data_IF_468593723699
#
_entry.id   IF_468593723699
#
_cell.length_a   1.000
_cell.length_b   1.000
_cell.length_c   1.000
_cell.angle_alpha   90.00
_cell.angle_beta   90.00
_cell.angle_gamma   90.00
#
_symmetry.space_group_name_H-M   'P 1'
#
loop_
_entity.id
_entity.type
_entity.pdbx_description
1 polymer ?
#
# COMPACT_ATOMS: atom_id res chain seq x y z
N UNK A 1 46.10 -59.56 -7.54
CA UNK A 1 46.91 -59.08 -6.45
C UNK A 1 46.98 -57.80 -6.91
N UNK A 2 46.86 -56.70 -6.26
CA UNK A 2 46.01 -56.15 -5.14
C UNK A 2 45.00 -54.33 -5.20
N UNK A 3 44.14 -54.59 -5.17
CA UNK A 3 43.07 -52.90 -5.19
C UNK A 3 43.87 -52.43 -4.22
N UNK A 4 43.46 -50.83 -4.64
CA UNK A 4 44.42 -50.33 -4.37
C UNK A 4 43.57 -49.52 -2.83
N UNK A 5 43.70 -48.88 -2.12
CA UNK A 5 43.27 -48.17 -0.67
C UNK A 5 41.68 -48.23 -0.26
N UNK A 6 41.87 -48.66 0.55
CA UNK A 6 40.80 -47.86 1.55
C UNK A 6 41.04 -46.64 1.78
N UNK A 7 39.81 -45.52 1.72
CA UNK A 7 39.35 -44.71 2.64
C UNK A 7 37.71 -44.25 2.36
N UNK A 8 37.35 -45.26 3.30
CA UNK A 8 36.35 -44.82 4.20
C UNK A 8 35.97 -43.17 4.36
N UNK A 9 34.49 -42.20 3.27
CA UNK A 9 34.23 -41.84 3.46
C UNK A 9 32.85 -41.81 3.57
N UNK A 10 32.64 -41.64 5.11
CA UNK A 10 30.67 -41.97 5.56
C UNK A 10 29.98 -41.56 4.81
N UNK A 11 29.11 -42.40 3.54
CA UNK A 11 27.79 -42.06 3.45
C UNK A 11 26.60 -41.94 4.01
N UNK A 12 26.87 -40.53 4.79
CA UNK A 12 25.69 -40.12 5.56
C UNK A 12 24.58 -39.96 4.74
N UNK A 13 23.47 -40.87 4.83
CA UNK A 13 22.33 -40.46 4.87
C UNK A 13 21.53 -39.21 5.73
N UNK A 14 21.08 -38.28 5.22
CA UNK A 14 20.46 -37.12 5.61
C UNK A 14 19.27 -36.65 5.02
N UNK A 15 17.77 -37.05 5.18
CA UNK A 15 16.79 -36.59 5.61
C UNK A 15 16.60 -35.99 3.72
N UNK A 16 15.81 -37.09 3.17
CA UNK A 16 14.63 -36.50 2.31
C UNK A 16 13.09 -36.04 2.80
N UNK A 17 13.38 -34.75 3.57
CA UNK A 17 12.42 -34.42 4.59
C UNK A 17 12.65 -32.61 5.06
N UNK A 18 13.46 -31.98 3.93
CA UNK A 18 13.52 -30.71 4.33
C UNK A 18 13.03 -29.88 2.76
N UNK A 19 12.73 -30.49 1.80
CA UNK A 19 12.16 -30.27 0.53
C UNK A 19 10.85 -29.61 0.24
N UNK A 20 9.93 -29.71 1.12
CA UNK A 20 8.88 -29.99 1.04
C UNK A 20 8.09 -28.71 1.66
N UNK A 21 8.75 -28.02 2.49
CA UNK A 21 8.31 -27.07 3.71
C UNK A 21 8.12 -25.58 2.46
N UNK A 22 9.31 -25.42 1.51
CA UNK A 22 9.57 -23.90 1.27
C UNK A 22 8.83 -24.10 -0.22
N UNK A 23 8.05 -24.86 -1.07
CA UNK A 23 7.67 -24.61 -2.06
C UNK A 23 6.16 -24.71 -2.48
N UNK A 24 5.33 -25.24 -1.08
CA UNK A 24 4.20 -24.32 -0.45
C UNK A 24 4.01 -23.45 -0.18
N UNK A 25 5.07 -22.82 1.26
CA UNK A 25 4.67 -22.15 1.60
C UNK A 25 5.29 -20.18 0.61
N UNK A 26 6.02 -20.83 -0.54
CA UNK A 26 6.76 -19.73 -1.46
C UNK A 26 5.54 -20.01 -2.65
N UNK A 27 4.93 -21.00 -2.77
CA UNK A 27 3.78 -21.10 -3.38
C UNK A 27 2.75 -20.11 -2.96
N UNK A 28 2.38 -20.32 -2.04
CA UNK A 28 1.16 -19.74 -1.14
C UNK A 28 1.42 -18.35 -1.14
N UNK A 29 2.37 -17.76 -0.82
CA UNK A 29 3.60 -16.23 -0.92
C UNK A 29 3.09 -15.57 -2.23
N UNK A 30 3.72 -16.61 -3.01
CA UNK A 30 3.30 -16.09 -4.58
C UNK A 30 1.93 -15.96 -5.31
N UNK A 31 1.55 -16.79 -4.51
CA UNK A 31 -0.08 -16.92 -5.00
C UNK A 31 -1.39 -15.89 -4.32
N UNK A 32 -0.75 -15.55 -2.74
CA UNK A 32 -1.09 -14.54 -1.64
C UNK A 32 -0.74 -13.42 -2.43
N UNK A 33 0.00 -12.97 -3.58
CA UNK A 33 1.01 -12.13 -4.01
C UNK A 33 0.23 -12.08 -5.50
N UNK A 34 -0.81 -12.75 -5.76
CA UNK A 34 -1.96 -12.02 -6.37
C UNK A 34 -2.70 -10.88 -6.66
N UNK A 35 -2.24 -9.69 -6.95
CA UNK A 35 -3.31 -8.64 -7.48
C UNK A 35 -3.81 -8.29 -5.79
N UNK A 36 -3.30 -8.33 -4.61
CA UNK A 36 -4.31 -7.18 -4.06
C UNK A 36 -4.41 -5.90 -4.06
N UNK A 37 -4.99 -5.71 -4.59
CA UNK A 37 -5.64 -4.70 -5.21
C UNK A 37 -5.39 -3.09 -4.44
N UNK A 38 -4.61 -2.33 -3.96
CA UNK A 38 -4.44 -1.15 -3.85
C UNK A 38 -5.46 0.10 -3.38
N UNK A 39 -5.50 -0.08 -2.15
CA UNK A 39 -6.76 0.64 -1.80
C UNK A 39 -6.75 1.87 -1.70
N UNK A 40 -7.10 3.03 -2.32
CA UNK A 40 -6.95 4.72 -2.43
C UNK A 40 -6.87 4.89 -0.36
N UNK A 41 -7.59 4.67 0.36
CA UNK A 41 -7.92 5.34 1.46
C UNK A 41 -6.78 4.60 2.49
N UNK A 42 -6.97 3.22 2.12
CA UNK A 42 -5.60 2.69 3.08
C UNK A 42 -4.40 3.17 2.49
N UNK A 43 -4.16 3.18 1.23
CA UNK A 43 -3.14 3.38 0.73
C UNK A 43 -2.49 5.20 1.49
N UNK A 44 -3.07 6.11 1.06
CA UNK A 44 -2.97 7.70 1.61
C UNK A 44 -2.88 7.71 3.29
N UNK A 45 -3.77 6.42 4.51
CA UNK A 45 -3.43 6.54 5.21
C UNK A 45 -1.76 5.76 6.17
N UNK A 46 -1.73 4.74 4.97
CA UNK A 46 0.16 4.13 5.51
C UNK A 46 0.78 5.44 4.81
N UNK A 47 0.58 6.09 3.79
CA UNK A 47 1.41 7.54 3.67
C UNK A 47 1.77 8.38 4.62
N UNK A 48 0.28 8.50 5.29
CA UNK A 48 0.50 9.46 6.52
C UNK A 48 1.06 9.09 7.80
N UNK A 49 0.92 7.60 8.39
CA UNK A 49 1.77 6.94 8.99
C UNK A 49 3.33 7.23 8.93
N UNK A 50 3.25 6.52 7.86
CA UNK A 50 5.37 6.96 7.48
C UNK A 50 5.45 8.37 7.93
N UNK A 51 4.82 9.15 7.34
CA UNK A 51 5.20 10.91 7.36
C UNK A 51 4.85 11.26 8.92
N UNK A 52 4.35 10.79 9.53
CA UNK A 52 4.07 11.26 11.09
C UNK A 52 5.36 10.91 11.62
N UNK A 53 5.74 9.77 11.52
CA UNK A 53 7.23 8.81 11.86
C UNK A 53 8.36 10.03 11.76
N UNK A 54 8.38 11.29 10.75
CA UNK A 54 9.32 12.01 10.08
C UNK A 54 9.18 12.87 10.83
N UNK A 55 7.80 13.48 11.07
CA UNK A 55 8.01 15.04 12.14
C UNK A 55 8.81 15.43 12.76
N UNK A 56 9.27 16.61 12.72
CA UNK A 56 10.40 17.14 13.43
C UNK A 56 12.06 16.50 12.84
N UNK A 57 11.93 15.66 11.97
CA UNK A 57 13.21 15.61 11.12
C UNK A 57 13.12 16.23 10.04
N UNK A 58 12.07 15.91 9.21
CA UNK A 58 12.40 16.46 7.71
C UNK A 58 10.93 16.70 7.00
N UNK A 59 9.76 16.61 8.44
CA UNK A 59 8.24 16.91 7.77
C UNK A 59 7.58 17.59 8.97
N UNK A 60 7.40 18.70 8.39
CA UNK A 60 6.21 19.93 9.48
C UNK A 60 5.08 19.64 9.96
N UNK A 61 4.53 19.22 10.96
CA UNK A 61 3.12 19.52 11.80
C UNK A 61 2.31 19.63 11.21
N UNK A 62 1.93 20.95 10.73
CA UNK A 62 1.71 21.56 9.79
C UNK A 62 0.63 20.96 9.11
N UNK A 63 2.14 20.61 7.95
CA UNK A 63 1.62 19.84 6.71
C UNK A 63 1.28 18.55 6.93
N UNK A 64 1.35 17.31 8.00
CA UNK A 64 0.79 16.42 8.25
C UNK A 64 -0.78 16.49 8.77
N UNK A 65 -0.96 17.66 9.37
CA UNK A 65 -2.69 17.87 9.76
C UNK A 65 -3.19 18.44 8.96
N UNK A 66 -2.60 19.21 7.61
CA UNK A 66 -3.31 19.55 7.09
C UNK A 66 -3.74 18.34 5.28
N UNK A 67 -2.42 16.97 5.47
CA UNK A 67 -2.78 15.95 4.26
C UNK A 67 -3.83 15.05 5.75
N UNK A 68 -4.10 14.89 6.90
CA UNK A 68 -4.84 14.37 7.94
C UNK A 68 -6.25 15.13 7.35
N UNK A 69 -6.61 16.28 7.37
CA UNK A 69 -7.85 16.50 7.38
C UNK A 69 -7.81 16.44 5.42
N UNK A 70 -7.28 16.51 4.33
CA UNK A 70 -7.39 16.02 3.27
C UNK A 70 -7.98 14.54 3.15
N UNK A 71 -7.63 13.42 4.00
CA UNK A 71 -7.90 12.18 4.22
C UNK A 71 -8.92 12.14 4.56
N UNK A 72 -9.44 13.04 5.17
CA UNK A 72 -10.75 12.89 6.02
C UNK A 72 -12.36 13.38 4.82
N UNK A 73 -11.56 13.89 4.58
CA UNK A 73 -12.15 15.48 3.16
C UNK A 73 -12.83 13.52 1.78
N UNK A 74 -11.53 13.49 1.44
CA UNK A 74 -11.41 12.68 0.53
C UNK A 74 -12.93 10.85 1.26
N UNK A 75 -12.32 10.57 2.47
CA UNK A 75 -13.12 9.08 3.14
C UNK A 75 -14.36 9.86 3.23
N UNK A 76 -15.01 10.67 3.57
CA UNK A 76 -16.27 11.79 3.03
C UNK A 76 -16.74 11.25 1.79
N UNK A 77 -16.27 11.68 0.98
CA UNK A 77 -16.36 12.12 -0.54
C UNK A 77 -17.08 10.24 -1.36
N UNK A 78 -15.64 9.26 -1.14
CA UNK A 78 -15.84 8.06 -1.12
C UNK A 78 -17.19 7.09 -0.33
N UNK A 79 -17.41 7.58 0.97
CA UNK A 79 -19.01 7.08 1.14
C UNK A 79 -20.11 8.06 0.95
N UNK A 80 -19.94 9.17 0.30
CA UNK A 80 -20.76 9.69 0.01
C UNK A 80 -21.38 9.41 -1.01
N UNK A 81 -20.16 9.34 -2.03
CA UNK A 81 -20.18 9.03 -3.89
C UNK A 81 -20.46 7.58 -4.07
N UNK A 82 -19.93 6.82 -3.23
CA UNK A 82 -19.64 5.66 -3.91
C UNK A 82 -19.96 4.60 -2.83
N UNK A 83 -20.48 5.10 -1.59
CA UNK A 83 -21.50 4.07 -0.58
C UNK A 83 -20.16 3.01 -0.04
N UNK A 84 -19.01 3.35 -0.28
CA UNK A 84 -18.27 1.92 0.17
C UNK A 84 -16.78 2.67 1.11
N UNK A 85 -16.88 2.15 1.64
CA UNK A 85 -15.41 2.56 2.88
C UNK A 85 -14.39 2.72 1.86
N UNK A 86 -13.63 2.43 1.12
CA UNK A 86 -12.59 2.71 0.40
C UNK A 86 -13.33 2.25 -0.87
N UNK A 87 -12.05 2.49 -2.14
CA UNK A 87 -12.14 2.08 -3.36
C UNK A 87 -10.79 1.90 -4.08
N UNK A 88 -10.67 1.27 -5.22
CA UNK A 88 -9.26 0.52 -5.17
C UNK A 88 -8.74 1.78 -6.51
N UNK A 89 -7.16 1.96 -5.77
CA UNK A 89 -6.54 2.75 -6.32
C UNK A 89 -7.15 3.50 -7.69
N UNK A 90 -6.67 2.05 -8.64
CA UNK A 90 -7.41 1.97 -9.93
C UNK A 90 -8.47 2.27 -10.83
N UNK A 91 -9.34 3.23 -9.50
CA UNK A 91 -10.57 3.69 -9.76
C UNK A 91 -10.24 5.30 -9.72
N UNK A 92 -8.88 6.02 -9.40
CA UNK A 92 -8.54 6.86 -9.51
C UNK A 92 -8.40 8.13 -11.13
N UNK A 93 -8.95 7.88 -11.38
CA UNK A 93 -9.47 8.32 -12.83
C UNK A 93 -9.65 9.68 -13.18
N UNK A 94 -10.15 10.40 -14.15
CA UNK A 94 -9.84 11.71 -14.21
C UNK A 94 -12.05 11.63 -13.93
N UNK A 95 -12.86 11.39 -14.48
CA UNK A 95 -14.22 11.04 -13.48
C UNK A 95 -14.37 11.60 -11.87
N UNK A 96 -13.24 10.39 -11.71
CA UNK A 96 -13.17 10.60 -9.89
C UNK A 96 -12.28 11.84 -9.53
N UNK A 97 -11.74 12.53 -9.93
CA UNK A 97 -10.87 14.09 -9.86
C UNK A 97 -11.55 14.63 -9.91
N UNK A 98 -12.80 14.94 -11.00
CA UNK A 98 -13.54 15.65 -11.21
C UNK A 98 -15.00 15.71 -10.40
N UNK A 99 -15.22 14.79 -9.89
CA UNK A 99 -15.83 14.58 -9.20
C UNK A 99 -15.54 15.13 -7.64
N UNK A 100 -14.45 14.35 -6.78
CA UNK A 100 -13.69 15.28 -6.40
C UNK A 100 -13.56 16.99 -6.31
N UNK A 101 -13.62 17.31 -7.05
CA UNK A 101 -12.68 18.23 -6.90
C UNK A 101 -14.37 19.41 -7.22
N UNK A 102 -15.23 19.08 -7.74
CA UNK A 102 -16.80 19.37 -7.26
C UNK A 102 -17.37 19.15 -6.26
N UNK A 103 -17.24 17.89 -5.37
CA UNK A 103 -17.43 17.99 -4.41
C UNK A 103 -16.82 19.10 -2.99
N UNK A 104 -15.48 18.91 -3.36
CA UNK A 104 -14.29 20.13 -2.23
C UNK A 104 -15.21 21.64 -2.75
N UNK A 105 -15.71 21.71 -3.94
CA UNK A 105 -15.80 23.77 -4.47
C UNK A 105 -17.23 23.57 -4.06
N UNK A 106 -18.05 22.60 -4.58
CA UNK A 106 -19.64 23.16 -4.01
C UNK A 106 -20.55 22.29 -3.08
N UNK A 107 -20.16 21.29 -2.27
CA UNK A 107 -20.23 20.51 -1.18
C UNK A 107 -19.61 21.31 -0.13
N UNK A 108 -18.68 20.95 -0.12
CA UNK A 108 -17.71 22.18 1.10
C UNK A 108 -17.50 23.33 0.97
N UNK A 109 -17.45 23.73 -0.18
CA UNK A 109 -17.66 25.30 -0.45
C UNK A 109 -16.12 25.78 -0.16
N UNK A 110 -14.78 25.06 -0.59
CA UNK A 110 -13.68 25.06 -0.07
C UNK A 110 -13.40 26.29 -1.05
N UNK A 111 -11.71 27.19 -0.68
CA UNK A 111 -11.31 27.87 -1.55
C UNK A 111 -10.61 27.38 -2.08
N UNK A 112 -10.10 27.61 -3.74
CA UNK A 112 -9.30 27.73 -4.73
C UNK A 112 -8.39 26.82 -4.36
N UNK A 113 -7.65 27.60 -3.04
CA UNK A 113 -5.92 26.98 -2.81
C UNK A 113 -6.28 25.93 -2.32
N UNK A 114 -7.16 25.42 -1.27
CA UNK A 114 -7.18 23.97 -0.46
C UNK A 114 -7.19 23.09 -1.48
N UNK A 115 -8.49 23.27 -2.35
CA UNK A 115 -9.09 22.41 -3.89
C UNK A 115 -7.79 21.97 -4.46
N UNK A 116 -7.36 22.88 -4.71
CA UNK A 116 -5.52 23.06 -5.62
C UNK A 116 -4.52 21.99 -4.68
N UNK A 117 -4.99 22.18 -3.36
CA UNK A 117 -4.01 20.95 -2.10
C UNK A 117 -4.32 19.82 -1.97
N UNK A 118 -5.51 19.64 -2.47
CA UNK A 118 -6.12 18.11 -2.04
C UNK A 118 -5.80 17.46 -3.16
N UNK A 119 -6.09 18.36 -4.24
CA UNK A 119 -6.21 17.56 -5.43
C UNK A 119 -4.66 17.15 -5.78
N UNK A 120 -3.43 18.17 -5.75
CA UNK A 120 -2.58 17.66 -6.19
C UNK A 120 -1.69 16.35 -4.76
N UNK A 121 -2.13 16.24 -4.11
CA UNK A 121 -1.72 14.94 -3.25
C UNK A 121 -2.24 13.70 -4.05
N UNK A 122 -3.47 13.84 -4.56
CA UNK A 122 -3.60 12.21 -5.41
C UNK A 122 -3.44 12.45 -6.81
N UNK A 123 -2.17 13.16 -7.37
CA UNK A 123 -1.59 13.41 -8.89
C UNK A 123 -0.03 13.10 -7.87
N UNK A 124 0.26 12.95 -7.06
CA UNK A 124 1.65 12.85 -6.35
C UNK A 124 2.05 11.74 -6.06
#
# INVERSE_FOLDING_TARGET
MNASHSSTHAFTNFCEREESFIATDVRDAYQGQIHRQTLLLESYSEYLTQTKERIGIGRALKTFKLRTYQLSLLREYVQKKHKVSDIPLSQLDKTFIKGFEYYLTIDRKLKRSSVSSALSTLHS
#
